data_IF_602017694890
#
_entry.id   IF_602017694890
#
_cell.length_a   1.000
_cell.length_b   1.000
_cell.length_c   1.000
_cell.angle_alpha   90.00
_cell.angle_beta   90.00
_cell.angle_gamma   90.00
#
_symmetry.space_group_name_H-M   'P 1'
#
loop_
_entity.id
_entity.type
_entity.pdbx_description
1 polymer ?
#
# COMPACT_ATOMS: atom_id res chain seq x y z
N UNK A 1 4.86 46.12 -22.26
CA UNK A 1 4.86 44.43 -22.69
C UNK A 1 5.22 43.87 -24.01
N UNK A 2 6.24 43.14 -24.37
CA UNK A 2 6.43 42.24 -23.41
C UNK A 2 6.21 40.52 -24.86
N UNK A 3 7.10 40.89 -25.69
CA UNK A 3 7.30 39.66 -26.44
C UNK A 3 8.72 39.08 -26.58
N UNK A 4 8.30 38.24 -25.51
CA UNK A 4 9.90 37.17 -25.16
C UNK A 4 9.01 35.98 -26.11
N UNK A 5 9.60 35.55 -27.59
CA UNK A 5 9.46 34.78 -28.19
C UNK A 5 10.03 33.54 -27.43
N UNK A 6 9.45 32.94 -27.18
CA UNK A 6 10.19 31.56 -26.90
C UNK A 6 10.66 30.61 -27.75
N UNK A 7 11.68 30.79 -28.13
CA UNK A 7 12.88 30.14 -28.88
C UNK A 7 12.37 29.07 -28.41
N UNK A 8 12.07 28.10 -28.56
CA UNK A 8 12.20 26.61 -28.16
C UNK A 8 13.76 26.38 -28.84
N UNK A 9 14.62 25.88 -27.90
CA UNK A 9 16.19 25.79 -28.35
C UNK A 9 15.48 24.42 -28.91
N UNK A 10 16.06 24.16 -30.40
CA UNK A 10 16.27 22.95 -30.97
C UNK A 10 16.88 22.19 -29.97
N UNK A 11 16.85 20.92 -29.90
CA UNK A 11 17.27 20.27 -28.27
C UNK A 11 18.70 19.13 -30.12
N UNK A 12 19.71 18.87 -28.87
CA UNK A 12 20.54 18.27 -29.56
C UNK A 12 19.53 17.22 -30.07
N UNK A 13 18.67 16.12 -29.75
CA UNK A 13 17.80 15.22 -29.97
C UNK A 13 16.91 15.42 -31.73
N UNK A 14 16.95 16.55 -31.64
CA UNK A 14 16.31 17.55 -32.78
C UNK A 14 16.51 17.27 -33.98
N UNK A 15 17.93 18.28 -33.78
CA UNK A 15 18.89 18.11 -35.00
C UNK A 15 19.45 16.43 -34.88
N UNK A 16 19.67 15.41 -34.31
CA UNK A 16 20.13 14.26 -34.95
C UNK A 16 18.75 13.41 -35.39
N UNK A 17 17.67 13.79 -35.05
CA UNK A 17 16.72 13.48 -36.39
C UNK A 17 16.52 14.15 -37.19
N UNK A 18 16.43 15.17 -37.27
CA UNK A 18 16.58 16.09 -38.77
C UNK A 18 17.85 15.63 -39.53
N UNK A 19 19.05 15.51 -39.16
CA UNK A 19 20.10 14.55 -39.61
C UNK A 19 19.38 13.33 -40.52
N UNK A 20 19.18 12.25 -39.74
CA UNK A 20 18.26 11.36 -39.98
C UNK A 20 17.73 11.40 -41.14
N UNK A 21 16.56 12.00 -40.55
CA UNK A 21 15.38 12.63 -42.09
C UNK A 21 15.96 13.43 -43.31
N UNK A 22 17.23 13.89 -43.38
CA UNK A 22 17.78 14.56 -44.24
C UNK A 22 18.79 13.23 -44.90
N UNK A 23 19.57 12.70 -44.09
CA UNK A 23 20.41 11.53 -45.16
C UNK A 23 18.80 10.26 -45.86
N UNK A 24 17.87 10.24 -45.19
CA UNK A 24 17.08 9.01 -45.92
C UNK A 24 16.62 10.47 -47.22
N UNK A 25 16.20 11.27 -47.15
CA UNK A 25 16.02 12.16 -48.49
C UNK A 25 17.25 12.27 -49.35
N UNK A 26 18.54 12.47 -49.14
CA UNK A 26 19.93 12.15 -49.92
C UNK A 26 19.68 10.71 -50.30
N UNK A 27 19.33 9.95 -49.91
CA UNK A 27 19.48 8.69 -50.19
C UNK A 27 18.12 8.18 -51.17
N UNK A 28 16.72 9.00 -50.92
CA UNK A 28 16.09 8.31 -52.04
C UNK A 28 16.63 9.82 -53.17
N UNK A 29 17.15 10.41 -53.38
CA UNK A 29 17.48 11.36 -54.80
C UNK A 29 18.51 10.45 -55.20
N UNK A 30 19.35 9.83 -54.45
CA UNK A 30 21.15 9.04 -55.02
C UNK A 30 20.20 7.33 -55.54
N UNK A 31 19.01 6.77 -55.16
CA UNK A 31 18.31 5.94 -55.87
C UNK A 31 17.61 6.25 -56.86
N UNK A 32 16.99 7.46 -57.02
CA UNK A 32 16.56 8.06 -58.41
C UNK A 32 17.66 8.29 -59.34
N UNK A 33 18.68 9.05 -58.79
CA UNK A 33 20.21 9.08 -59.77
C UNK A 33 20.27 7.38 -60.55
N UNK A 34 20.54 6.67 -60.15
CA UNK A 34 21.06 5.13 -60.06
C UNK A 34 20.01 4.65 -60.91
N UNK A 35 18.80 4.37 -60.48
CA UNK A 35 17.68 4.08 -61.71
C UNK A 35 17.73 4.40 -62.86
N UNK A 36 17.74 6.17 -63.36
CA UNK A 36 17.90 6.94 -64.47
C UNK A 36 19.06 6.27 -65.30
N UNK A 37 19.75 6.02 -64.35
CA UNK A 37 21.63 5.64 -64.81
C UNK A 37 21.64 4.26 -65.66
N UNK A 38 20.63 3.16 -64.85
CA UNK A 38 20.58 1.72 -64.82
C UNK A 38 19.50 1.77 -66.79
N UNK A 39 18.42 2.72 -66.37
CA UNK A 39 17.62 3.12 -68.04
C UNK A 39 18.61 3.15 -68.60
N UNK A 40 19.40 4.34 -68.98
CA UNK A 40 20.12 4.72 -69.75
C UNK A 40 21.15 3.67 -70.58
N UNK A 41 21.98 2.91 -69.57
CA UNK A 41 22.55 1.26 -69.71
C UNK A 41 21.76 0.53 -70.26
N UNK A 42 20.47 0.51 -69.67
CA UNK A 42 19.95 -0.59 -70.98
C UNK A 42 19.73 -0.45 -72.22
N UNK A 43 19.69 1.13 -72.44
CA UNK A 43 19.08 1.69 -73.87
C UNK A 43 20.25 1.56 -74.51
N UNK A 44 21.69 1.78 -74.15
CA UNK A 44 22.78 1.64 -74.68
C UNK A 44 22.98 -0.08 -74.90
N UNK A 45 22.84 -0.77 -74.27
CA UNK A 45 22.78 -1.71 -74.26
C UNK A 45 22.08 -2.58 -75.49
N UNK A 46 20.61 -1.88 -75.74
CA UNK A 46 19.94 -2.27 -76.67
C UNK A 46 20.43 -1.94 -78.28
N UNK A 47 21.11 -0.69 -78.11
CA UNK A 47 21.45 0.43 -79.35
C UNK A 47 22.92 -0.47 -79.70
N UNK A 48 23.65 -0.96 -78.74
CA UNK A 48 24.73 -1.63 -79.03
C UNK A 48 24.78 -3.09 -80.00
N UNK A 49 23.74 -3.93 -79.11
CA UNK A 49 23.08 -5.08 -80.02
C UNK A 49 23.01 -5.06 -81.30
N UNK A 50 21.86 -3.66 -81.90
CA UNK A 50 21.43 -2.95 -82.94
C UNK A 50 22.50 -3.00 -83.91
N UNK A 51 23.48 -2.76 -83.18
CA UNK A 51 24.87 -2.44 -84.40
C UNK A 51 25.98 -3.38 -84.48
N UNK A 52 25.35 -4.58 -84.11
CA UNK A 52 26.00 -5.85 -83.33
C UNK A 52 27.31 -5.64 -83.10
N UNK A 53 27.68 -5.07 -81.75
CA UNK A 53 28.70 -4.88 -81.05
C UNK A 53 28.65 -5.47 -79.49
N UNK A 54 29.06 -7.27 -80.06
CA UNK A 54 28.62 -7.50 -78.85
C UNK A 54 29.74 -7.71 -77.48
N UNK A 55 30.84 -6.97 -77.87
CA UNK A 55 31.41 -6.79 -76.73
C UNK A 55 31.23 -5.19 -76.04
N UNK A 56 30.78 -4.21 -76.52
CA UNK A 56 30.30 -2.91 -75.86
C UNK A 56 29.20 -2.98 -75.30
N UNK A 57 28.18 -3.97 -75.97
CA UNK A 57 26.66 -4.59 -75.06
C UNK A 57 27.31 -5.42 -73.73
N UNK A 58 28.02 -6.37 -73.82
CA UNK A 58 28.34 -7.50 -72.35
C UNK A 58 28.74 -5.82 -71.46
N UNK A 59 29.08 -5.00 -71.99
CA UNK A 59 30.68 -3.95 -71.18
C UNK A 59 28.96 -3.29 -70.20
N UNK A 60 28.18 -2.38 -70.99
CA UNK A 60 26.98 -2.17 -70.93
C UNK A 60 26.05 -2.88 -69.60
N UNK A 61 25.82 -4.43 -70.24
CA UNK A 61 24.96 -5.34 -68.92
C UNK A 61 25.79 -5.41 -67.70
N UNK A 62 27.58 -5.50 -67.59
CA UNK A 62 27.69 -5.70 -66.65
C UNK A 62 28.00 -3.98 -65.35
N UNK A 63 28.11 -3.25 -66.35
CA UNK A 63 27.69 -2.02 -65.25
C UNK A 63 26.28 -1.84 -65.05
N UNK A 64 25.34 -2.12 -65.70
CA UNK A 64 23.96 -2.43 -65.25
C UNK A 64 23.59 -3.55 -63.62
N UNK A 65 24.11 -4.47 -64.09
CA UNK A 65 24.59 -5.74 -63.20
C UNK A 65 24.92 -5.22 -61.76
N UNK A 66 26.57 -4.15 -62.00
CA UNK A 66 26.86 -3.28 -60.87
C UNK A 66 26.16 -2.26 -60.49
N UNK A 67 25.68 -1.66 -60.95
CA UNK A 67 24.25 -0.59 -60.89
C UNK A 67 23.17 -1.20 -59.82
N UNK A 68 22.74 -2.40 -60.35
CA UNK A 68 21.51 -3.27 -59.80
C UNK A 68 21.92 -3.36 -58.49
N UNK A 69 23.00 -3.90 -58.06
CA UNK A 69 23.63 -4.01 -56.77
C UNK A 69 24.06 -3.64 -55.91
N UNK A 70 24.34 -1.74 -56.23
CA UNK A 70 24.30 -1.03 -55.42
C UNK A 70 22.93 -0.27 -55.04
N UNK A 71 21.85 -0.73 -55.94
CA UNK A 71 20.47 0.18 -55.86
C UNK A 71 19.84 -0.52 -54.67
N UNK A 72 20.49 -2.44 -55.00
CA UNK A 72 19.95 -3.30 -53.59
C UNK A 72 20.71 -2.81 -52.34
N UNK A 73 21.63 -2.55 -52.46
CA UNK A 73 22.84 -1.88 -50.96
C UNK A 73 21.88 -0.42 -50.42
N UNK A 74 21.35 0.23 -51.39
CA UNK A 74 20.58 1.46 -51.13
C UNK A 74 19.64 1.28 -50.69
N UNK A 75 18.84 0.33 -51.27
CA UNK A 75 17.58 -0.06 -50.62
C UNK A 75 17.43 -0.62 -48.95
N UNK A 76 18.21 -1.49 -48.74
CA UNK A 76 18.74 -2.54 -47.38
C UNK A 76 18.99 -0.89 -46.73
N UNK A 77 20.11 -0.17 -46.67
CA UNK A 77 20.62 0.78 -45.96
C UNK A 77 19.03 2.11 -45.97
N UNK A 78 18.21 2.60 -46.43
CA UNK A 78 17.18 2.86 -46.41
C UNK A 78 16.49 2.41 -45.48
N UNK A 79 15.98 1.24 -46.05
CA UNK A 79 14.85 0.41 -44.69
C UNK A 79 15.75 -0.03 -43.20
N UNK A 80 17.34 0.26 -43.41
CA UNK A 80 17.58 0.73 -41.55
C UNK A 80 17.44 1.75 -41.20
N UNK A 81 17.40 2.85 -42.27
CA UNK A 81 17.58 4.03 -41.30
C UNK A 81 15.72 4.28 -40.96
N UNK A 82 14.62 3.57 -42.00
CA UNK A 82 13.19 3.82 -41.50
C UNK A 82 13.38 3.38 -40.22
N UNK A 83 14.08 1.67 -40.09
CA UNK A 83 13.38 1.48 -38.81
C UNK A 83 13.87 2.13 -37.85
N UNK A 84 15.57 2.90 -38.10
CA UNK A 84 15.99 3.21 -36.87
C UNK A 84 15.24 4.99 -36.58
N UNK A 85 14.66 5.29 -37.63
CA UNK A 85 13.88 6.71 -37.12
C UNK A 85 12.91 5.85 -36.10
N UNK A 86 11.50 4.95 -36.74
CA UNK A 86 10.47 4.78 -36.23
C UNK A 86 11.02 4.28 -34.52
N UNK A 87 12.32 3.42 -34.75
CA UNK A 87 12.55 3.24 -32.98
C UNK A 87 13.21 4.59 -32.27
N UNK A 88 13.32 5.70 -33.16
CA UNK A 88 13.48 6.60 -31.86
C UNK A 88 12.33 7.68 -31.76
N UNK A 89 11.58 7.91 -32.87
CA UNK A 89 10.08 7.88 -32.33
C UNK A 89 9.25 7.39 -31.39
N UNK A 90 9.52 5.83 -31.43
CA UNK A 90 9.04 5.32 -30.17
C UNK A 90 9.87 5.87 -29.21
N UNK A 91 11.06 5.63 -28.98
CA UNK A 91 11.66 6.22 -27.63
C UNK A 91 11.39 7.26 -27.05
N UNK A 92 10.76 8.39 -28.13
CA UNK A 92 10.34 9.72 -27.47
C UNK A 92 9.20 9.31 -27.03
N UNK A 93 8.40 8.77 -27.72
CA UNK A 93 6.58 8.41 -26.50
C UNK A 93 6.77 7.64 -25.69
N UNK A 94 8.11 6.68 -25.73
CA UNK A 94 8.25 6.08 -24.01
C UNK A 94 9.19 7.27 -23.13
N UNK A 95 9.47 7.89 -23.33
CA UNK A 95 9.99 9.01 -22.35
C UNK A 95 8.66 9.61 -22.19
N UNK A 96 7.53 9.84 -22.68
CA UNK A 96 6.39 10.68 -22.37
C UNK A 96 6.31 10.33 -21.36
N UNK A 97 5.59 8.64 -21.55
CA UNK A 97 5.15 7.65 -20.65
C UNK A 97 5.44 7.84 -19.61
N UNK A 98 6.98 7.80 -18.98
CA UNK A 98 7.80 7.34 -18.07
C UNK A 98 7.25 8.50 -17.31
N UNK A 99 7.36 9.69 -18.41
CA UNK A 99 7.53 11.24 -17.21
C UNK A 99 6.40 11.10 -17.15
N UNK A 100 4.73 10.88 -17.60
CA UNK A 100 3.80 10.59 -16.84
C UNK A 100 3.44 9.59 -15.84
N UNK A 101 3.81 8.64 -16.26
CA UNK A 101 4.35 7.68 -14.73
C UNK A 101 5.12 8.57 -13.76
N UNK A 102 5.88 8.57 -13.87
CA UNK A 102 6.76 9.15 -12.81
C UNK A 102 5.62 10.94 -11.89
N UNK A 103 4.84 11.40 -12.74
CA UNK A 103 3.84 12.31 -12.05
C UNK A 103 2.63 11.68 -11.40
N UNK A 104 2.42 10.42 -11.82
CA UNK A 104 0.97 9.75 -11.20
C UNK A 104 1.65 9.33 -9.89
N UNK A 105 2.88 8.34 -10.05
CA UNK A 105 3.65 8.26 -8.70
C UNK A 105 3.87 9.33 -8.20
N UNK A 106 4.45 10.26 -8.28
CA UNK A 106 4.42 11.58 -7.27
C UNK A 106 2.81 11.84 -6.36
N UNK A 107 1.65 12.53 -7.20
CA UNK A 107 0.80 12.65 -6.94
C UNK A 107 -0.13 11.53 -6.13
N UNK A 108 0.14 10.18 -6.42
CA UNK A 108 -0.29 8.81 -5.66
C UNK A 108 0.85 8.90 -4.43
N UNK A 109 1.96 9.46 -4.17
CA UNK A 109 2.64 9.35 -2.70
C UNK A 109 2.19 10.58 -2.14
N UNK A 110 1.66 12.10 -2.36
CA UNK A 110 1.35 13.08 -2.14
C UNK A 110 -0.37 12.87 -1.43
N UNK A 111 -1.15 11.93 -1.97
CA UNK A 111 -2.13 11.34 -1.43
C UNK A 111 -2.16 10.15 -0.55
N UNK A 112 -1.64 9.31 -0.51
CA UNK A 112 -1.09 8.27 0.71
C UNK A 112 -0.24 8.97 1.64
N UNK A 113 0.50 9.76 1.46
CA UNK A 113 0.50 10.88 2.77
C UNK A 113 -0.16 11.42 3.31
N UNK A 114 -1.40 12.16 2.47
CA UNK A 114 -2.55 13.19 3.03
C UNK A 114 -3.76 12.22 3.86
N UNK A 115 -3.60 10.94 3.36
CA UNK A 115 -4.89 10.04 3.96
C UNK A 115 -4.05 9.37 5.45
N UNK A 116 -2.49 9.79 5.38
CA UNK A 116 -1.75 9.36 6.37
C UNK A 116 -1.06 8.38 6.28
N UNK A 117 -0.91 7.71 5.45
CA UNK A 117 0.13 6.06 5.15
C UNK A 117 -0.33 4.62 5.68
N UNK A 118 0.13 4.12 5.54
CA UNK A 118 0.35 2.83 6.67
C UNK A 118 -0.22 3.19 7.95
N UNK A 119 0.29 3.98 8.77
CA UNK A 119 0.46 4.44 9.90
C UNK A 119 -1.50 4.79 10.18
N UNK A 120 -2.13 5.44 9.44
CA UNK A 120 -3.21 5.72 9.47
C UNK A 120 -4.15 4.66 8.95
N UNK A 121 -4.03 3.83 8.53
CA UNK A 121 -4.56 2.64 7.84
C UNK A 121 -4.17 1.35 8.67
N UNK A 122 -3.43 1.41 9.47
CA UNK A 122 -2.98 0.90 10.68
C UNK A 122 -4.33 0.98 12.08
N UNK A 123 -3.68 2.67 12.70
CA UNK A 123 -4.96 3.28 13.28
C UNK A 123 -5.97 3.01 13.52
N UNK A 124 -6.40 2.84 11.84
CA UNK A 124 -7.99 3.23 11.75
C UNK A 124 -8.91 1.13 11.66
N UNK A 125 -7.62 0.12 11.37
CA UNK A 125 -8.04 -1.55 11.78
C UNK A 125 -7.79 -1.51 12.83
N UNK A 126 -7.00 -1.22 13.75
CA UNK A 126 -7.33 -1.00 15.09
C UNK A 126 -8.17 -0.37 15.77
N UNK A 127 -8.31 1.12 15.21
CA UNK A 127 -9.72 1.75 16.18
C UNK A 127 -11.36 1.04 15.46
N UNK A 128 -11.38 -0.12 14.50
CA UNK A 128 -12.42 -0.90 13.72
C UNK A 128 -12.35 -1.71 15.12
N UNK A 129 -11.54 -2.69 15.10
CA UNK A 129 -11.05 -3.71 15.76
C UNK A 129 -11.72 -3.88 17.33
N UNK A 130 -11.07 -2.33 18.10
CA UNK A 130 -11.44 -1.81 19.45
C UNK A 130 -13.32 -1.50 19.00
N UNK A 131 -13.97 -0.72 18.36
CA UNK A 131 -14.96 -0.61 18.09
C UNK A 131 -15.70 -1.56 18.08
N UNK A 132 -15.38 -2.76 17.24
CA UNK A 132 -16.14 -3.93 17.55
C UNK A 132 -15.94 -4.97 18.44
N UNK A 133 -15.34 -5.01 19.35
CA UNK A 133 -14.55 -5.93 20.38
C UNK A 133 -15.60 -4.89 21.29
N UNK A 134 -15.75 -3.59 21.19
CA UNK A 134 -17.15 -3.09 22.72
C UNK A 134 -18.46 -2.94 22.02
N UNK A 135 -18.35 -3.11 20.68
CA UNK A 135 -20.00 -3.86 20.50
C UNK A 135 -20.20 -5.17 20.61
N UNK A 136 -19.32 -5.80 20.73
CA UNK A 136 -19.56 -7.35 21.08
C UNK A 136 -19.87 -7.89 22.65
N UNK A 137 -18.92 -6.80 23.16
CA UNK A 137 -18.86 -6.77 24.60
C UNK A 137 -20.41 -6.18 25.52
N UNK A 138 -20.66 -5.17 24.60
CA UNK A 138 -22.01 -4.31 24.56
C UNK A 138 -23.23 -5.08 24.17
N UNK A 139 -23.23 -6.07 22.89
CA UNK A 139 -24.18 -6.91 22.71
C UNK A 139 -24.23 -8.11 23.44
N UNK A 140 -23.04 -9.04 24.30
CA UNK A 140 -22.85 -9.70 25.14
C UNK A 140 -23.61 -9.13 26.39
N UNK A 141 -22.91 -8.32 26.89
CA UNK A 141 -23.86 -7.93 28.29
C UNK A 141 -25.03 -7.83 28.14
N UNK A 142 -25.59 -6.99 26.95
CA UNK A 142 -27.00 -6.68 27.10
C UNK A 142 -27.96 -7.77 26.65
N UNK A 143 -27.74 -9.23 26.47
CA UNK A 143 -28.10 -10.40 26.15
C UNK A 143 -27.70 -11.02 27.44
N UNK A 144 -27.07 -10.89 28.37
CA UNK A 144 -26.45 -11.66 29.49
C UNK A 144 -27.47 -10.55 30.26
N UNK A 145 -27.66 -9.53 30.62
CA UNK A 145 -28.48 -8.82 31.16
C UNK A 145 -29.89 -9.12 31.22
N UNK A 146 -30.52 -9.52 29.99
CA UNK A 146 -31.61 -9.88 29.47
C UNK A 146 -32.09 -10.88 30.01
N UNK A 147 -30.94 -12.22 30.23
CA UNK A 147 -31.11 -13.34 30.01
C UNK A 147 -31.01 -14.29 31.59
N UNK A 148 -30.57 -13.13 32.80
CA UNK A 148 -30.23 -14.02 34.13
C UNK A 148 -31.92 -13.89 34.79
N UNK A 149 -32.50 -14.83 35.48
CA UNK A 149 -33.39 -15.22 36.20
C UNK A 149 -32.86 -14.64 37.75
N UNK A 150 -33.65 -13.80 38.25
CA UNK A 150 -33.56 -13.09 39.88
C UNK A 150 -32.76 -14.28 41.10
N UNK A 151 -32.97 -15.31 40.26
CA UNK A 151 -32.38 -16.72 41.19
C UNK A 151 -30.86 -16.86 40.69
N UNK A 152 -30.76 -16.71 39.94
CA UNK A 152 -29.72 -16.39 39.25
C UNK A 152 -28.83 -15.42 39.45
N UNK A 153 -29.21 -14.51 39.66
CA UNK A 153 -28.83 -13.10 40.63
C UNK A 153 -28.68 -13.39 42.22
N UNK A 154 -29.44 -14.11 42.76
CA UNK A 154 -29.19 -14.49 44.34
C UNK A 154 -28.00 -15.22 44.04
N UNK A 155 -28.08 -16.04 42.94
CA UNK A 155 -26.75 -17.21 42.86
C UNK A 155 -25.70 -16.53 43.03
N UNK A 156 -25.18 -15.59 42.49
CA UNK A 156 -23.98 -14.84 42.00
C UNK A 156 -24.06 -14.04 43.30
N UNK A 157 -24.71 -13.30 43.66
CA UNK A 157 -24.27 -12.64 44.86
C UNK A 157 -23.90 -13.35 45.75
N UNK A 158 -24.60 -14.69 46.10
CA UNK A 158 -23.94 -15.80 47.48
C UNK A 158 -22.10 -15.85 47.15
N UNK A 159 -21.85 -16.57 45.57
CA UNK A 159 -20.78 -16.39 45.51
C UNK A 159 -19.93 -15.26 45.49
N UNK A 160 -20.53 -14.21 44.88
CA UNK A 160 -19.53 -13.26 45.39
C UNK A 160 -18.69 -12.54 46.88
N UNK A 161 -20.04 -12.97 47.69
CA UNK A 161 -20.10 -12.82 49.41
C UNK A 161 -19.17 -13.86 49.79
N UNK A 162 -19.14 -15.27 49.24
CA UNK A 162 -17.67 -16.01 49.61
C UNK A 162 -16.44 -15.86 49.06
N UNK A 163 -16.60 -15.52 47.52
CA UNK A 163 -14.86 -14.73 47.28
C UNK A 163 -14.98 -13.76 48.51
N UNK A 164 -15.85 -12.91 48.74
CA UNK A 164 -15.03 -11.38 49.57
C UNK A 164 -14.87 -12.18 50.98
N UNK A 165 -15.71 -13.11 51.59
CA UNK A 165 -14.72 -14.30 52.56
C UNK A 165 -13.26 -14.51 52.85
N UNK A 166 -13.46 -15.26 51.33
CA UNK A 166 -12.42 -16.17 51.09
C UNK A 166 -10.96 -14.47 50.94
N UNK A 167 -11.05 -13.52 50.28
CA UNK A 167 -10.24 -12.45 50.15
C UNK A 167 -9.56 -11.36 51.18
N UNK A 168 -11.19 -11.35 52.04
CA UNK A 168 -11.12 -10.31 53.10
C UNK A 168 -10.54 -11.20 54.50
N UNK A 169 -10.87 -12.61 54.18
CA UNK A 169 -9.64 -13.30 55.47
C UNK A 169 -10.27 -13.57 56.96
N UNK A 170 -10.36 -13.75 58.01
CA UNK A 170 -11.13 -13.99 59.23
C UNK A 170 -11.05 -12.38 60.09
N UNK A 171 -11.76 -11.93 60.40
CA UNK A 171 -11.93 -10.43 60.69
C UNK A 171 -11.82 -10.54 62.29
N UNK A 172 -10.96 -10.36 62.80
CA UNK A 172 -10.30 -10.45 64.14
C UNK A 172 -11.05 -9.08 64.64
N UNK A 173 -12.48 -9.52 65.31
CA UNK A 173 -12.77 -8.10 66.35
C UNK A 173 -11.43 -8.15 67.50
N UNK A 174 -11.01 -7.08 68.01
CA UNK A 174 -9.48 -6.81 68.86
C UNK A 174 -10.83 -7.45 70.01
N UNK A 175 -9.74 -8.41 71.15
CA UNK A 175 -10.68 -8.25 72.43
C UNK A 175 -10.61 -7.04 73.26
N UNK A 176 -12.10 -7.27 73.76
CA UNK A 176 -12.22 -6.21 75.03
C UNK A 176 -11.02 -6.32 76.36
N UNK A 177 -10.40 -5.00 76.69
CA UNK A 177 -8.90 -5.13 77.62
C UNK A 177 -10.20 -5.58 78.58
N UNK A 178 -9.41 -6.98 79.68
CA UNK A 178 -9.45 -7.44 80.36
C UNK A 178 -8.51 -6.94 81.65
N UNK A 179 -8.49 -5.76 81.99
CA UNK A 179 -7.17 -5.16 83.03
C UNK A 179 -8.03 -4.98 84.06
N UNK A 180 -7.04 -5.72 85.77
CA UNK A 180 -8.03 -5.55 86.53
C UNK A 180 -7.61 -3.93 87.47
N UNK A 181 -8.73 -3.75 87.96
CA UNK A 181 -8.74 -2.22 88.17
C UNK A 181 -8.03 -2.38 89.79
N UNK A 182 -7.84 -1.20 90.11
CA UNK A 182 -6.92 -0.58 91.28
C UNK A 182 -7.72 -0.82 93.00
N UNK A 183 -7.43 -1.85 93.49
CA UNK A 183 -7.46 -2.42 94.98
C UNK A 183 -8.04 -1.24 95.79
N UNK A 184 -8.91 -0.79 96.60
CA UNK A 184 -9.04 0.05 97.56
C UNK A 184 -9.62 -0.46 98.78
N UNK A 185 -8.45 0.03 99.91
CA UNK A 185 -8.32 -0.79 101.12
C UNK A 185 -9.47 -0.96 102.09
N UNK A 186 -9.73 -2.40 102.53
CA UNK A 186 -11.16 -2.47 103.59
C UNK A 186 -10.66 -2.11 105.01
N UNK A 187 -11.49 -1.91 106.12
CA UNK A 187 -11.27 -2.04 107.08
C UNK A 187 -12.44 -3.27 107.49
N UNK A 188 -12.17 -3.64 109.01
CA UNK A 188 -13.01 -5.02 109.33
C UNK A 188 -13.40 -5.59 109.37
N UNK A 189 -13.64 -6.62 109.20
CA UNK A 189 -14.51 -7.82 109.33
C UNK A 189 -15.45 -7.83 110.43
N UNK A 190 -17.34 -7.72 110.53
CA UNK A 190 -18.26 -8.69 111.43
C UNK A 190 -18.93 -9.35 111.49
N UNK A 191 -18.11 -10.53 111.64
CA UNK A 191 -19.47 -12.00 111.03
C UNK A 191 -20.38 -11.79 111.81
N UNK A 192 -22.14 -12.14 111.50
CA UNK A 192 -23.13 -12.89 112.12
C UNK A 192 -23.67 -13.61 110.91
N UNK A 193 -24.29 -14.85 111.61
CA UNK A 193 -24.25 -15.59 110.93
C UNK A 193 -26.33 -15.36 110.71
N UNK A 194 -27.45 -16.30 110.19
CA UNK A 194 -28.14 -17.09 109.85
C UNK A 194 -29.44 -16.65 109.85
N UNK A 195 -30.55 -16.76 108.84
CA UNK A 195 -31.54 -17.71 109.37
C UNK A 195 -32.82 -17.87 108.03
N UNK A 196 -32.96 -18.77 107.53
CA UNK A 196 -34.31 -19.66 107.19
C UNK A 196 -35.56 -19.04 106.67
N UNK A 197 -35.87 -19.01 105.45
CA UNK A 197 -37.41 -19.58 105.03
C UNK A 197 -37.99 -19.04 105.91
N UNK A 198 -39.31 -18.74 104.89
CA UNK A 198 -39.81 -20.08 104.03
C UNK A 198 -41.04 -19.84 103.20
N UNK A 199 -41.14 -20.91 102.36
CA UNK A 199 -41.96 -21.38 101.35
C UNK A 199 -43.48 -20.81 101.45
N UNK A 200 -43.73 -20.16 100.03
CA UNK A 200 -45.63 -20.73 100.04
C UNK A 200 -45.67 -20.80 98.55
N UNK A 201 -46.32 -21.59 98.30
CA UNK A 201 -47.35 -21.97 97.02
C UNK A 201 -48.66 -21.84 97.30
N UNK A 202 -49.51 -21.56 96.51
CA UNK A 202 -50.52 -23.03 96.10
C UNK A 202 -50.67 -23.16 94.76
N UNK A 203 -50.77 -24.06 94.36
CA UNK A 203 -52.18 -25.47 94.88
C UNK A 203 -53.41 -25.10 94.06
N UNK A 204 -53.74 -26.01 93.15
CA UNK A 204 -54.95 -26.07 92.23
C UNK A 204 -55.41 -25.46 91.15
N UNK A 205 -55.93 -25.95 89.80
CA UNK A 205 -56.48 -27.41 89.65
C UNK A 205 -56.37 -27.63 88.01
N UNK A 206 -56.41 -28.86 87.50
CA UNK A 206 -57.13 -30.48 87.79
C UNK A 206 -56.19 -30.82 87.09
#
# INVERSE_FOLDING_TARGET
MGNTGSSQKVSSQDRAILDLKIQRDKIYQYQKRITALTDRETEIARECLARNDKRRALLALRRKKYQETLLSKTDSQLAQLEQLTGQVEFALVQKDVLFGLQQGTKVLQAINKEIGGIEAVDRLMEETAEARAYQEFQEVSQMLEGSLSTQDEEDVEDELEALEREVAGPVQLPAVPSDPLPERPQPPVEVQEESQEPTRTPVLAS
#
